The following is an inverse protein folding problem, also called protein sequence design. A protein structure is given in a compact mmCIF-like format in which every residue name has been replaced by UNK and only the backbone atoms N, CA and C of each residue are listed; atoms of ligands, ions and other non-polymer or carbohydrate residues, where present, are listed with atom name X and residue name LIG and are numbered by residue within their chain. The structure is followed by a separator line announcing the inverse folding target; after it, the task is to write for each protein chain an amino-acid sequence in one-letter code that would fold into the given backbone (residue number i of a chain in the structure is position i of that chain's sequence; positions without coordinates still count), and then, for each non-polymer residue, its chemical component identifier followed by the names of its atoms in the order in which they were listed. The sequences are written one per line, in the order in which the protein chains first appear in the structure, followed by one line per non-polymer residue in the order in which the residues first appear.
data_IF_760478194079
#
_entry.id   IF_760478194079
#
_cell.length_a   1.000
_cell.length_b   1.000
_cell.length_c   1.000
_cell.angle_alpha   90.00
_cell.angle_beta   90.00
_cell.angle_gamma   90.00
#
_symmetry.space_group_name_H-M   'P 1'
#
loop_
_entity.id
_entity.type
_entity.pdbx_description
1 polymer ?
#
# COMPACT_ATOMS: atom_id res chain seq x y z
N UNK A 1 64.42 41.64 -44.27
CA UNK A 1 63.68 40.61 -45.17
C UNK A 1 62.09 40.93 -44.23
N UNK A 2 61.13 42.19 -44.41
CA UNK A 2 59.62 42.29 -43.97
C UNK A 2 59.08 41.46 -43.60
N UNK A 3 58.92 40.83 -42.75
CA UNK A 3 57.51 39.31 -42.59
C UNK A 3 56.42 40.34 -42.61
N UNK A 4 55.37 40.29 -43.74
CA UNK A 4 54.33 40.73 -43.55
C UNK A 4 53.23 39.84 -42.79
N UNK A 5 52.83 40.52 -42.22
CA UNK A 5 51.62 39.62 -41.06
C UNK A 5 50.78 39.00 -42.25
N UNK A 6 49.93 37.60 -41.93
CA UNK A 6 49.07 37.40 -42.96
C UNK A 6 47.76 37.82 -42.94
N UNK A 7 47.54 38.33 -44.06
CA UNK A 7 45.92 39.01 -44.16
C UNK A 7 44.41 38.03 -43.24
N UNK A 8 44.07 38.98 -42.57
CA UNK A 8 42.84 38.98 -41.37
C UNK A 8 41.89 38.31 -42.65
N UNK A 9 41.19 37.43 -42.20
CA UNK A 9 39.52 37.43 -42.68
C UNK A 9 38.71 38.03 -42.58
N UNK A 10 37.65 38.07 -42.95
CA UNK A 10 36.60 39.19 -42.38
C UNK A 10 35.79 38.44 -41.36
N UNK A 11 35.71 36.95 -41.03
CA UNK A 11 34.84 36.78 -39.79
C UNK A 11 36.66 37.41 -38.46
N UNK A 12 37.49 37.08 -39.12
CA UNK A 12 38.27 37.20 -37.77
C UNK A 12 38.69 39.05 -37.65
N UNK A 13 38.13 39.86 -38.87
CA UNK A 13 37.84 41.63 -38.37
C UNK A 13 36.77 41.30 -37.69
N UNK A 14 35.38 40.88 -38.12
CA UNK A 14 34.67 41.35 -37.38
C UNK A 14 34.83 40.50 -35.72
N UNK A 15 35.26 39.58 -35.55
CA UNK A 15 35.64 39.10 -34.23
C UNK A 15 36.64 40.12 -33.08
N UNK A 16 37.95 40.50 -33.96
CA UNK A 16 38.23 41.61 -33.72
C UNK A 16 37.99 42.99 -32.72
N UNK A 17 36.44 43.20 -33.72
CA UNK A 17 35.77 44.20 -33.17
C UNK A 17 34.19 43.90 -32.45
N UNK A 18 34.79 42.74 -32.11
CA UNK A 18 33.24 42.08 -31.14
C UNK A 18 32.27 41.91 -31.26
N UNK A 19 31.86 42.04 -32.71
CA UNK A 19 30.81 41.60 -33.81
C UNK A 19 30.99 40.30 -34.34
N UNK A 20 29.18 40.06 -35.11
CA UNK A 20 29.63 38.35 -35.36
C UNK A 20 28.70 39.19 -36.96
N UNK A 21 28.93 38.36 -38.38
CA UNK A 21 28.22 38.34 -39.27
C UNK A 21 26.68 37.70 -39.03
N UNK A 22 25.92 38.92 -39.21
CA UNK A 22 24.52 38.50 -39.57
C UNK A 22 24.07 37.13 -39.52
N UNK A 23 24.57 36.64 -40.35
CA UNK A 23 24.21 35.02 -40.88
C UNK A 23 24.79 34.16 -39.65
N UNK A 24 25.53 34.19 -39.08
CA UNK A 24 26.09 33.17 -38.20
C UNK A 24 25.13 33.93 -36.99
N UNK A 25 24.86 34.94 -36.82
CA UNK A 25 24.64 35.27 -35.62
C UNK A 25 23.27 34.70 -35.69
N UNK A 26 22.11 34.60 -37.31
CA UNK A 26 21.14 33.90 -36.62
C UNK A 26 21.43 32.14 -36.79
N UNK A 27 22.08 31.58 -37.41
CA UNK A 27 22.17 30.47 -36.91
C UNK A 27 22.40 29.84 -35.85
N UNK A 28 23.80 30.68 -35.43
CA UNK A 28 24.28 30.09 -33.82
C UNK A 28 22.96 30.35 -32.89
N UNK A 29 21.78 31.27 -33.22
CA UNK A 29 20.83 31.32 -32.23
C UNK A 29 19.59 30.39 -32.58
N UNK A 30 19.40 30.11 -33.74
CA UNK A 30 18.64 28.92 -33.84
C UNK A 30 19.20 27.95 -33.45
N UNK A 31 20.58 27.23 -33.61
CA UNK A 31 20.84 26.08 -33.07
C UNK A 31 21.33 26.21 -31.85
N UNK A 32 21.30 27.08 -31.00
CA UNK A 32 21.21 27.11 -28.95
C UNK A 32 19.59 27.65 -29.03
N UNK A 33 18.58 28.00 -30.00
CA UNK A 33 17.62 27.31 -29.24
C UNK A 33 16.60 26.01 -30.06
N UNK A 34 17.18 25.52 -30.26
CA UNK A 34 17.15 24.30 -30.70
C UNK A 34 17.83 23.07 -29.37
N UNK A 35 18.59 23.77 -29.54
CA UNK A 35 19.65 22.82 -27.84
C UNK A 35 18.84 23.27 -26.97
N UNK A 36 18.82 23.89 -26.47
CA UNK A 36 17.38 24.58 -25.64
C UNK A 36 16.23 23.98 -24.44
N UNK A 37 15.46 23.75 -26.44
CA UNK A 37 13.97 23.09 -26.43
C UNK A 37 14.44 21.58 -25.74
N UNK A 38 15.59 20.78 -26.88
CA UNK A 38 15.79 19.38 -26.76
C UNK A 38 16.35 19.65 -25.07
N UNK A 39 16.93 20.09 -24.65
CA UNK A 39 17.48 19.76 -23.35
C UNK A 39 15.84 20.03 -22.47
N UNK A 40 15.27 21.08 -23.07
CA UNK A 40 14.02 20.66 -21.80
C UNK A 40 13.23 19.49 -21.79
N UNK A 41 12.98 19.39 -23.18
CA UNK A 41 12.39 17.51 -23.18
C UNK A 41 13.56 16.73 -22.67
N UNK A 42 14.58 16.50 -22.42
CA UNK A 42 15.54 15.52 -21.80
C UNK A 42 15.17 15.96 -20.36
N UNK A 43 14.80 16.73 -19.78
CA UNK A 43 14.42 17.14 -18.54
C UNK A 43 13.22 16.58 -18.04
N UNK A 44 11.92 16.85 -18.62
CA UNK A 44 10.72 16.62 -18.80
C UNK A 44 10.86 15.34 -18.79
N UNK A 45 11.39 14.59 -19.64
CA UNK A 45 11.48 13.13 -19.76
C UNK A 45 11.56 12.28 -18.60
N UNK A 46 13.30 12.68 -17.87
CA UNK A 46 13.25 12.50 -16.82
C UNK A 46 13.08 12.67 -15.14
N UNK A 47 12.47 13.78 -15.72
CA UNK A 47 10.89 13.76 -14.61
C UNK A 47 9.66 12.81 -14.08
N UNK A 48 8.89 12.96 -15.65
CA UNK A 48 8.32 12.11 -15.97
C UNK A 48 8.48 10.48 -15.54
N UNK A 49 9.70 10.64 -16.04
CA UNK A 49 10.24 8.92 -15.93
C UNK A 49 10.40 8.69 -14.08
N UNK A 50 10.40 9.46 -13.36
CA UNK A 50 11.09 9.26 -11.81
C UNK A 50 9.44 9.47 -11.33
N UNK A 51 8.42 10.27 -11.85
CA UNK A 51 6.80 10.41 -11.45
C UNK A 51 6.45 8.92 -11.82
N UNK A 52 6.53 8.64 -12.61
CA UNK A 52 5.88 7.00 -12.97
C UNK A 52 6.64 5.47 -12.02
N UNK A 53 7.80 5.82 -11.94
CA UNK A 53 8.90 4.88 -11.16
C UNK A 53 7.67 5.13 -9.54
N UNK A 54 8.03 6.37 -8.48
CA UNK A 54 7.32 6.84 -7.90
C UNK A 54 6.00 5.97 -7.63
N UNK A 55 4.92 6.49 -9.08
CA UNK A 55 3.59 5.69 -8.78
C UNK A 55 3.45 4.45 -8.72
N UNK A 56 4.22 3.21 -9.42
CA UNK A 56 4.41 2.09 -9.61
C UNK A 56 5.07 1.53 -7.93
N UNK A 57 6.09 2.61 -7.74
CA UNK A 57 5.75 1.80 -6.15
C UNK A 57 4.90 2.26 -4.81
N UNK A 58 4.16 2.97 -5.18
CA UNK A 58 2.93 3.41 -4.81
C UNK A 58 1.95 2.43 -4.71
N UNK A 59 1.64 2.02 -5.92
CA UNK A 59 0.65 1.27 -6.52
C UNK A 59 1.09 -0.17 -5.78
N UNK A 60 2.33 -0.97 -5.91
CA UNK A 60 2.68 -1.87 -5.42
C UNK A 60 2.13 -2.08 -3.90
N UNK A 61 2.39 -1.26 -3.45
CA UNK A 61 2.04 -0.94 -1.67
C UNK A 61 0.78 -0.55 -1.28
N UNK A 62 0.16 -0.03 -1.76
CA UNK A 62 -1.36 0.23 -1.49
C UNK A 62 -1.87 -1.28 -1.94
N UNK A 63 -1.60 -2.32 -3.25
CA UNK A 63 -1.90 -3.47 -3.45
C UNK A 63 -1.98 -4.16 -2.02
N UNK A 64 -0.46 -4.03 -1.50
CA UNK A 64 -0.19 -5.44 -0.87
C UNK A 64 -1.39 -4.73 0.87
N UNK A 65 -1.20 -3.80 0.99
CA UNK A 65 -2.15 -2.78 2.12
C UNK A 65 -3.55 -3.74 2.11
N UNK A 66 -3.85 -3.62 0.96
CA UNK A 66 -4.77 -3.91 0.94
C UNK A 66 -5.11 -5.48 0.76
N UNK A 67 -4.31 -6.74 0.32
CA UNK A 67 -4.60 -7.84 0.11
C UNK A 67 -4.27 -8.54 1.59
N UNK A 68 -3.14 -7.62 2.79
CA UNK A 68 -3.55 -7.71 3.76
C UNK A 68 -4.37 -7.92 4.62
N UNK A 69 -5.19 -6.60 4.52
CA UNK A 69 -6.63 -6.15 5.11
C UNK A 69 -7.92 -7.11 4.43
N UNK A 70 -7.39 -7.37 3.56
CA UNK A 70 -8.66 -8.89 2.97
C UNK A 70 -8.82 -9.60 3.66
N UNK A 71 -6.97 -10.04 3.74
CA UNK A 71 -6.76 -11.66 4.35
C UNK A 71 -7.78 -11.52 6.01
N UNK A 72 -6.90 -10.17 7.01
CA UNK A 72 -7.83 -10.06 8.25
C UNK A 72 -9.20 -10.13 8.51
N UNK A 73 -9.73 -9.02 7.33
CA UNK A 73 -11.14 -9.35 7.29
C UNK A 73 -11.65 -10.48 7.37
N UNK A 74 -11.29 -11.90 6.24
CA UNK A 74 -11.67 -12.61 5.98
C UNK A 74 -11.26 -13.63 7.41
N UNK A 75 -10.07 -13.50 8.00
CA UNK A 75 -10.08 -14.51 9.37
C UNK A 75 -11.12 -13.56 10.45
N UNK A 76 -11.65 -12.66 10.04
CA UNK A 76 -12.30 -12.15 11.20
C UNK A 76 -13.74 -12.52 11.04
N UNK A 77 -13.91 -12.56 10.10
CA UNK A 77 -14.94 -13.65 9.37
C UNK A 77 -15.48 -15.05 10.17
N UNK A 78 -14.12 -15.98 9.82
CA UNK A 78 -14.01 -17.17 10.02
C UNK A 78 -14.32 -17.12 11.59
N UNK A 79 -13.74 -15.92 12.06
CA UNK A 79 -13.54 -16.18 13.75
C UNK A 79 -14.82 -15.83 14.25
N UNK A 80 -15.63 -14.90 13.95
CA UNK A 80 -17.26 -14.65 14.56
C UNK A 80 -18.00 -16.25 14.06
N UNK A 81 -17.90 -16.30 13.03
CA UNK A 81 -18.65 -18.12 12.32
C UNK A 81 -18.20 -18.88 13.26
N UNK A 82 -16.47 -18.92 14.21
CA UNK A 82 -16.28 -20.02 15.14
C UNK A 82 -17.40 -19.61 16.39
N UNK A 83 -17.09 -18.48 16.74
CA UNK A 83 -17.54 -17.84 17.88
C UNK A 83 -19.30 -18.56 18.13
N UNK A 84 -19.97 -17.68 17.37
CA UNK A 84 -21.30 -18.02 16.92
C UNK A 84 -21.99 -19.23 17.49
N UNK A 85 -20.48 -20.36 16.28
CA UNK A 85 -21.02 -21.84 16.91
C UNK A 85 -20.78 -22.53 18.43
N UNK A 86 -19.76 -21.62 18.44
CA UNK A 86 -19.53 -21.86 20.50
C UNK A 86 -20.68 -21.45 21.31
N UNK A 87 -21.02 -20.12 21.16
CA UNK A 87 -22.41 -19.85 21.74
C UNK A 87 -23.54 -20.36 21.52
N UNK A 88 -23.92 -21.42 20.11
CA UNK A 88 -24.70 -21.78 19.87
C UNK A 88 -24.77 -23.00 20.31
N UNK A 89 -23.57 -24.16 20.88
CA UNK A 89 -23.41 -24.98 21.94
C UNK A 89 -23.55 -24.78 23.29
N UNK A 90 -23.28 -23.47 23.28
CA UNK A 90 -23.37 -23.32 25.04
C UNK A 90 -24.82 -23.31 25.57
N UNK A 91 -25.72 -22.41 24.30
CA UNK A 91 -26.90 -22.00 24.98
C UNK A 91 -27.63 -23.44 24.67
N UNK A 92 -27.65 -24.22 23.90
CA UNK A 92 -28.39 -25.50 24.11
C UNK A 92 -28.33 -26.50 25.19
N UNK A 93 -26.66 -26.38 26.18
CA UNK A 93 -26.85 -26.75 26.87
C UNK A 93 -27.48 -26.06 27.74
N UNK A 94 -27.30 -24.65 28.06
CA UNK A 94 -28.46 -23.91 29.66
C UNK A 94 -29.37 -24.51 28.86
N UNK A 95 -29.78 -24.30 27.95
CA UNK A 95 -31.71 -24.95 27.55
C UNK A 95 -32.16 -26.52 27.98
N UNK A 96 -31.09 -27.35 27.51
CA UNK A 96 -31.35 -28.86 28.33
C UNK A 96 -31.18 -28.70 29.57
N UNK A 97 -30.17 -27.79 30.55
CA UNK A 97 -30.04 -28.41 32.45
C UNK A 97 -31.05 -27.32 32.48
N UNK A 98 -31.63 -26.18 31.69
CA UNK A 98 -32.85 -25.56 32.12
C UNK A 98 -33.97 -26.36 32.44
N UNK A 99 -34.33 -27.25 31.60
CA UNK A 99 -35.43 -28.41 31.04
C UNK A 99 -35.17 -29.44 32.76
N UNK A 100 -34.03 -29.93 32.63
CA UNK A 100 -33.38 -30.50 33.66
C UNK A 100 -33.91 -30.53 35.04
N UNK A 101 -33.69 -28.86 35.45
CA UNK A 101 -33.36 -28.32 36.82
C UNK A 101 -35.14 -27.67 36.95
N UNK A 102 -36.04 -27.59 35.79
CA UNK A 102 -37.43 -27.56 36.19
C UNK A 102 -38.18 -28.25 36.18
N UNK A 103 -38.00 -29.78 36.65
CA UNK A 103 -38.80 -31.31 36.70
C UNK A 103 -38.71 -31.23 38.94
N UNK A 104 -39.76 -30.36 38.79
CA UNK A 104 -40.22 -29.77 39.93
C UNK A 104 -40.18 -30.98 41.07
N UNK A 105 -40.39 -32.08 40.96
CA UNK A 105 -40.77 -33.43 41.29
C UNK A 105 -39.49 -34.49 41.77
N UNK A 106 -38.15 -34.11 41.28
CA UNK A 106 -36.74 -35.11 41.68
C UNK A 106 -35.72 -34.28 42.62
N UNK A 107 -35.96 -34.42 43.52
CA UNK A 107 -34.99 -34.14 44.67
C UNK A 107 -33.91 -33.26 44.41
N UNK A 108 -34.19 -31.86 44.97
CA UNK A 108 -33.00 -30.90 45.84
C UNK A 108 -32.51 -31.73 46.48
N UNK A 109 -31.51 -33.12 46.93
CA UNK A 109 -30.99 -33.64 48.20
C UNK A 109 -29.49 -34.10 47.24
N UNK A 110 -28.32 -34.14 47.76
CA UNK A 110 -27.42 -34.16 48.01
C UNK A 110 -26.87 -34.89 46.25
N UNK A 111 -25.93 -34.13 46.00
CA UNK A 111 -25.46 -33.88 44.42
C UNK A 111 -25.45 -32.65 43.79
N UNK A 112 -25.92 -31.45 44.07
CA UNK A 112 -26.45 -30.51 43.91
C UNK A 112 -25.20 -29.41 43.57
N UNK A 113 -24.18 -29.55 44.62
CA UNK A 113 -23.05 -28.37 44.09
C UNK A 113 -22.25 -29.22 43.07
N UNK A 114 -22.42 -31.15 42.81
CA UNK A 114 -21.72 -31.44 41.82
C UNK A 114 -21.82 -31.56 40.75
N UNK A 115 -23.34 -31.37 40.38
CA UNK A 115 -24.02 -31.09 39.36
C UNK A 115 -23.76 -29.65 38.78
N UNK A 116 -24.12 -28.66 39.20
CA UNK A 116 -23.78 -27.68 38.96
C UNK A 116 -22.31 -27.16 38.75
N UNK A 117 -21.06 -27.85 39.45
CA UNK A 117 -19.35 -27.93 38.99
C UNK A 117 -19.83 -28.83 37.13
N UNK A 118 -20.52 -29.76 37.09
CA UNK A 118 -20.45 -30.57 36.07
C UNK A 118 -21.27 -29.68 35.07
N UNK A 119 -22.16 -28.68 35.20
CA UNK A 119 -22.44 -28.33 34.24
C UNK A 119 -21.99 -26.79 33.76
N UNK A 120 -21.01 -26.47 34.62
CA UNK A 120 -19.92 -25.25 34.94
C UNK A 120 -18.94 -25.96 33.72
N UNK A 121 -18.12 -27.20 33.95
CA UNK A 121 -17.19 -27.66 33.59
C UNK A 121 -17.67 -27.56 31.70
N UNK A 122 -18.96 -28.20 31.14
CA UNK A 122 -19.52 -28.61 29.61
C UNK A 122 -20.17 -26.70 29.35
N UNK A 123 -20.20 -26.15 30.04
CA UNK A 123 -20.36 -24.37 29.49
C UNK A 123 -18.91 -24.17 29.12
N UNK A 124 -18.12 -23.97 30.26
CA UNK A 124 -16.51 -23.88 29.84
C UNK A 124 -15.88 -24.48 28.52
N UNK A 125 -15.97 -25.66 28.50
CA UNK A 125 -15.73 -26.61 27.33
C UNK A 125 -16.32 -26.07 26.01
N UNK A 126 -17.55 -25.96 26.20
CA UNK A 126 -18.47 -25.26 24.80
C UNK A 126 -17.63 -24.04 24.68
N UNK A 127 -17.66 -22.62 25.38
CA UNK A 127 -17.24 -21.21 25.04
C UNK A 127 -15.55 -21.81 24.69
N UNK A 128 -14.50 -22.71 24.72
CA UNK A 128 -13.60 -22.87 24.48
C UNK A 128 -13.33 -23.33 23.12
N UNK A 129 -15.19 -23.95 22.73
CA UNK A 129 -14.74 -24.95 21.59
C UNK A 129 -14.02 -26.20 21.49
N UNK A 130 -14.12 -27.16 22.87
CA UNK A 130 -13.61 -28.06 23.24
C UNK A 130 -14.73 -29.23 23.70
N UNK A 131 -15.42 -29.30 22.34
CA UNK A 131 -16.75 -30.40 22.44
C UNK A 131 -17.23 -31.07 21.16
#
# INVERSE_FOLDING_TARGET
MFEMDKPMTFIEWCASKGVIPYSLGIEAAYEAGQQSQQSKVEELKASHHGEVIGHEVHFKKIKQERDELQTLYTQQGINMLKLQKRVDVALKLIESWNEIAFDKTTHWTEGYEEGCYHCAAQLEQALKGEG
#
